data_IF_997232044640
#
_entry.id   IF_997232044640
#
_cell.length_a   1.000
_cell.length_b   1.000
_cell.length_c   1.000
_cell.angle_alpha   90.00
_cell.angle_beta   90.00
_cell.angle_gamma   90.00
#
_symmetry.space_group_name_H-M   'P 1'
#
loop_
_entity.id
_entity.type
_entity.pdbx_description
1 polymer ?
#
# COMPACT_ATOMS: atom_id res chain seq x y z
N UNK A 1 1.38 -22.53 0.06
CA UNK A 1 0.47 -21.39 0.69
C UNK A 1 1.18 -19.97 1.02
N UNK A 2 1.69 -19.29 0.42
CA UNK A 2 2.10 -17.72 0.82
C UNK A 2 1.80 -17.22 2.19
N UNK A 3 2.22 -16.73 3.35
CA UNK A 3 1.66 -16.29 4.44
C UNK A 3 2.87 -14.72 4.43
N UNK A 4 2.08 -13.53 4.84
CA UNK A 4 3.21 -12.91 5.39
C UNK A 4 2.87 -12.24 6.74
N UNK A 5 3.98 -12.01 7.70
CA UNK A 5 3.88 -11.56 8.96
C UNK A 5 4.83 -10.10 9.06
N UNK A 6 4.32 -9.27 9.64
CA UNK A 6 5.13 -8.16 9.85
C UNK A 6 6.17 -8.28 11.06
N UNK A 7 7.24 -7.86 10.73
CA UNK A 7 8.45 -7.96 11.37
C UNK A 7 8.82 -6.74 12.53
N UNK A 8 10.20 -6.53 12.99
CA UNK A 8 10.59 -5.72 14.04
C UNK A 8 11.67 -5.16 13.58
N UNK A 9 12.23 -3.88 14.00
CA UNK A 9 13.67 -3.32 14.27
C UNK A 9 14.03 -3.25 12.30
N UNK A 10 14.72 -3.97 11.85
CA UNK A 10 15.35 -3.66 10.19
C UNK A 10 14.60 -4.85 9.53
N UNK A 11 13.40 -5.60 9.96
CA UNK A 11 12.42 -6.28 9.49
C UNK A 11 11.35 -5.80 9.24
N UNK A 12 11.20 -5.57 7.76
CA UNK A 12 9.46 -4.70 8.23
C UNK A 12 8.58 -6.70 7.91
N UNK A 13 8.88 -6.97 6.56
CA UNK A 13 8.02 -8.22 5.86
C UNK A 13 8.67 -9.80 5.63
N UNK A 14 8.43 -10.42 6.45
CA UNK A 14 8.30 -11.88 5.82
C UNK A 14 7.40 -12.62 5.11
N UNK A 15 8.01 -13.06 4.07
CA UNK A 15 7.51 -13.50 3.50
C UNK A 15 7.46 -15.23 3.28
N UNK A 16 6.44 -16.13 3.80
CA UNK A 16 6.88 -17.63 3.96
C UNK A 16 5.83 -18.02 2.61
N UNK A 17 6.46 -19.03 2.37
CA UNK A 17 6.06 -20.05 1.38
C UNK A 17 6.20 -21.89 2.39
N UNK A 18 5.82 -22.50 1.36
CA UNK A 18 6.30 -23.91 2.05
C UNK A 18 7.21 -24.32 1.65
N UNK A 19 8.30 -23.46 1.22
CA UNK A 19 9.89 -24.33 0.71
C UNK A 19 11.23 -23.16 1.00
N UNK A 20 10.32 -21.60 1.24
CA UNK A 20 11.59 -20.62 1.08
C UNK A 20 10.78 -19.31 2.13
N UNK A 21 11.74 -18.63 2.36
CA UNK A 21 11.55 -17.58 3.33
C UNK A 21 12.39 -16.33 2.61
N UNK A 22 11.65 -15.25 2.48
CA UNK A 22 12.11 -14.05 2.14
C UNK A 22 11.66 -13.10 2.99
N UNK A 23 12.96 -12.07 3.23
CA UNK A 23 12.46 -11.03 4.34
C UNK A 23 13.36 -9.73 3.36
N UNK A 24 11.80 -8.91 3.61
CA UNK A 24 11.98 -7.17 3.36
C UNK A 24 12.10 -6.44 4.19
N UNK A 25 13.88 -5.87 4.40
CA UNK A 25 14.34 -4.97 5.10
C UNK A 25 14.31 -3.49 4.90
N UNK A 26 14.39 -3.02 6.29
CA UNK A 26 13.95 -1.38 6.05
C UNK A 26 15.59 -0.80 5.02
N UNK A 27 16.16 -1.58 5.23
CA UNK A 27 17.71 -0.99 4.44
C UNK A 27 17.38 -1.12 2.98
N UNK A 28 16.07 -2.28 2.47
CA UNK A 28 15.85 -1.96 0.88
C UNK A 28 15.11 -0.92 0.57
N UNK A 29 14.63 -0.08 1.42
CA UNK A 29 13.65 1.25 1.36
C UNK A 29 13.78 2.17 1.37
N UNK A 30 15.00 2.38 2.84
CA UNK A 30 15.49 3.45 2.71
C UNK A 30 15.86 4.54 1.80
N UNK A 31 16.47 3.62 0.41
CA UNK A 31 17.23 4.59 -0.70
C UNK A 31 15.82 5.15 -1.39
N UNK A 32 14.73 4.85 -1.53
CA UNK A 32 13.34 4.70 -1.83
C UNK A 32 12.04 5.44 -1.09
N UNK A 33 12.57 5.54 0.18
CA UNK A 33 11.48 6.03 0.81
C UNK A 33 12.33 6.84 2.02
N UNK A 34 11.95 8.67 1.66
CA UNK A 34 13.00 9.47 2.08
C UNK A 34 12.14 10.09 3.61
N UNK A 35 10.73 9.83 4.14
CA UNK A 35 10.36 10.54 4.96
C UNK A 35 10.76 9.29 6.21
N UNK A 36 10.98 7.89 5.94
CA UNK A 36 11.47 7.56 7.28
C UNK A 36 13.35 7.76 7.83
N UNK A 37 13.07 8.68 8.78
CA UNK A 37 14.77 9.17 9.00
C UNK A 37 14.99 7.92 9.99
N UNK A 38 14.92 7.11 10.91
CA UNK A 38 15.24 6.29 11.85
C UNK A 38 15.76 5.08 11.53
N UNK A 39 15.47 4.50 10.24
CA UNK A 39 15.59 3.46 9.57
C UNK A 39 14.88 1.93 10.53
N UNK A 40 14.08 2.33 11.23
CA UNK A 40 13.44 1.07 12.05
C UNK A 40 12.03 0.86 11.44
N UNK A 41 11.21 -0.28 11.09
CA UNK A 41 9.79 -0.16 11.45
C UNK A 41 9.12 0.46 12.55
N UNK A 42 9.71 1.13 13.66
CA UNK A 42 9.36 1.34 14.94
C UNK A 42 8.44 2.45 14.45
N UNK A 43 8.95 3.55 13.47
CA UNK A 43 8.33 4.72 13.17
C UNK A 43 6.92 4.82 12.22
N UNK A 44 6.63 3.52 11.96
CA UNK A 44 5.69 3.06 10.94
C UNK A 44 4.36 3.03 11.66
N UNK A 45 3.69 3.70 11.58
CA UNK A 45 2.25 4.53 11.94
C UNK A 45 1.25 3.20 11.37
N UNK A 46 1.59 2.72 10.36
CA UNK A 46 0.55 1.87 9.20
C UNK A 46 1.26 0.78 8.59
N UNK A 47 1.08 -0.14 8.51
CA UNK A 47 1.35 -1.19 7.53
C UNK A 47 0.44 -2.07 6.61
N UNK A 48 -0.10 -1.96 5.36
CA UNK A 48 -0.76 -3.19 4.87
C UNK A 48 -0.13 -3.78 3.24
N UNK A 49 -0.34 -4.96 3.12
CA UNK A 49 0.34 -6.19 2.73
C UNK A 49 -0.37 -7.01 1.90
N UNK A 50 -0.58 -6.84 0.80
CA UNK A 50 -1.37 -8.03 0.14
C UNK A 50 -0.83 -8.41 -1.18
N UNK A 51 -1.70 -9.91 -1.24
CA UNK A 51 -0.91 -10.72 -2.27
C UNK A 51 -1.69 -10.40 -3.56
N UNK A 52 -1.16 -10.05 -4.98
CA UNK A 52 -1.55 -10.32 -6.49
C UNK A 52 -0.82 -11.21 -7.07
N UNK A 53 -1.12 -12.44 -7.58
CA UNK A 53 -0.40 -14.01 -7.70
C UNK A 53 1.20 -13.48 -6.96
N UNK A 54 2.21 -13.29 -7.74
CA UNK A 54 3.91 -13.34 -7.62
C UNK A 54 4.02 -11.80 -7.25
N UNK A 55 2.84 -11.09 -7.11
CA UNK A 55 3.78 -9.60 -6.45
C UNK A 55 3.06 -9.32 -5.13
N UNK A 56 3.45 -8.61 -4.11
CA UNK A 56 3.33 -8.38 -3.29
C UNK A 56 3.04 -6.80 -2.81
N UNK A 57 1.86 -6.27 -2.88
CA UNK A 57 1.65 -4.63 -2.90
C UNK A 57 1.68 -4.43 -1.12
N UNK A 58 1.95 -3.08 -0.87
CA UNK A 58 2.60 -3.08 0.12
C UNK A 58 2.46 -1.25 0.06
N UNK A 59 2.09 -0.99 1.37
CA UNK A 59 2.23 0.46 1.84
C UNK A 59 2.06 0.97 2.89
N UNK A 60 2.71 1.64 3.35
CA UNK A 60 3.24 1.80 4.75
C UNK A 60 3.55 3.61 4.35
N UNK A 61 2.98 4.56 6.08
CA UNK A 61 3.01 5.41 6.36
C UNK A 61 3.48 5.63 7.85
N UNK A 62 4.22 7.00 7.71
CA UNK A 62 4.48 7.62 8.87
C UNK A 62 3.89 8.89 9.07
N UNK A 63 4.37 9.84 10.41
CA UNK A 63 3.98 11.39 10.61
C UNK A 63 2.89 11.59 10.02
N UNK A 64 1.52 10.98 10.53
CA UNK A 64 0.37 11.26 10.53
C UNK A 64 -0.44 10.87 9.01
N UNK A 65 0.63 9.94 8.30
CA UNK A 65 0.14 9.66 7.17
C UNK A 65 0.70 10.84 6.24
N UNK A 66 1.18 11.93 6.68
CA UNK A 66 1.92 12.69 5.81
C UNK A 66 3.61 12.12 5.07
N UNK A 67 4.18 11.75 5.52
CA UNK A 67 5.16 10.54 4.48
C UNK A 67 4.67 8.74 4.36
N UNK A 68 5.28 8.74 3.19
CA UNK A 68 4.72 7.41 3.40
C UNK A 68 5.02 6.82 2.03
N UNK A 69 5.04 5.02 1.70
CA UNK A 69 5.15 4.11 0.58
C UNK A 69 4.36 3.34 -0.21
N UNK A 70 4.31 3.64 -1.31
CA UNK A 70 3.65 2.32 -1.72
C UNK A 70 4.75 1.58 -2.72
N UNK A 71 5.19 0.55 -2.42
CA UNK A 71 5.74 -0.34 -3.33
C UNK A 71 5.43 -1.57 -3.43
N UNK A 72 6.38 -2.36 -4.69
CA UNK A 72 5.36 -3.93 -4.84
C UNK A 72 6.72 -4.76 -5.12
N UNK A 73 6.76 -5.78 -3.94
CA UNK A 73 7.50 -6.68 -4.11
C UNK A 73 7.78 -7.86 -5.12
N UNK A 74 8.21 -8.27 -6.26
CA UNK A 74 7.87 -9.15 -7.25
C UNK A 74 8.84 -10.85 -6.48
N UNK A 75 7.51 -11.44 -6.03
CA UNK A 75 8.47 -12.55 -5.40
C UNK A 75 9.40 -13.48 -5.93
N UNK A 76 9.24 -13.64 -7.50
CA UNK A 76 9.78 -14.37 -8.23
C UNK A 76 10.91 -13.88 -8.37
N UNK A 77 11.64 -12.78 -8.45
CA UNK A 77 12.70 -12.06 -8.92
C UNK A 77 13.13 -11.74 -7.67
N UNK A 78 12.97 -11.37 -6.29
CA UNK A 78 13.10 -11.37 -5.52
C UNK A 78 13.63 -9.64 -5.32
N UNK A 79 12.80 -8.97 -6.01
CA UNK A 79 12.96 -7.33 -6.09
C UNK A 79 11.76 -6.74 -6.05
N UNK A 80 12.05 -5.01 -5.57
CA UNK A 80 11.13 -4.15 -5.70
C UNK A 80 11.13 -3.90 -7.26
N UNK A 81 10.14 -3.63 -7.92
CA UNK A 81 9.65 -3.47 -8.69
C UNK A 81 8.64 -2.31 -9.36
N UNK A 82 8.11 -1.80 -8.11
CA UNK A 82 6.94 -0.73 -8.51
C UNK A 82 7.47 -0.15 -7.04
N UNK A 83 7.56 1.26 -7.18
CA UNK A 83 7.69 2.02 -5.92
C UNK A 83 6.90 3.77 -5.96
N UNK A 84 5.79 4.12 -5.63
CA UNK A 84 5.32 5.99 -5.59
C UNK A 84 5.14 6.29 -4.37
N UNK A 85 4.82 7.38 -4.12
CA UNK A 85 4.30 8.15 -3.03
C UNK A 85 3.19 7.17 -2.37
N UNK A 86 3.33 7.54 -0.76
CA UNK A 86 2.26 6.37 -0.13
C UNK A 86 1.66 7.44 1.43
N UNK A 87 1.55 8.89 1.11
CA UNK A 87 1.05 9.52 2.01
C UNK A 87 -0.42 9.18 1.77
N UNK A 88 -1.06 9.17 3.50
CA UNK A 88 -1.77 8.50 3.76
C UNK A 88 -2.60 7.33 3.40
N UNK A 89 -1.78 6.13 2.70
CA UNK A 89 -1.83 5.42 1.88
C UNK A 89 -2.22 4.36 2.50
N UNK A 90 -3.84 3.79 2.70
CA UNK A 90 -4.60 3.06 3.89
C UNK A 90 -4.71 1.27 3.43
N UNK A 91 -4.32 1.27 1.31
CA UNK A 91 -4.73 0.55 1.14
C UNK A 91 -4.35 -0.01 -0.39
N UNK A 92 -3.46 -0.35 -1.05
CA UNK A 92 -2.81 -0.75 -2.30
C UNK A 92 -3.27 -2.09 -3.13
N UNK A 93 -3.62 -1.39 -4.10
CA UNK A 93 -4.25 -3.15 -5.30
C UNK A 93 -3.57 -3.02 -6.62
N UNK A 94 -3.21 -3.94 -7.24
CA UNK A 94 -2.71 -4.20 -8.28
C UNK A 94 -3.77 -4.83 -9.94
N UNK A 95 -3.55 -3.60 -10.57
CA UNK A 95 -4.62 -4.95 -11.86
C UNK A 95 -3.15 -5.30 -12.72
N UNK A 96 -3.55 -5.40 -14.20
CA UNK A 96 -2.71 -6.09 -14.79
C UNK A 96 -1.45 -4.61 -15.64
N UNK A 97 -2.02 -3.78 -15.39
CA UNK A 97 -1.45 -2.41 -15.82
C UNK A 97 -1.14 -1.70 -14.75
N UNK A 98 -1.53 -1.37 -13.87
CA UNK A 98 -1.19 -0.27 -12.87
C UNK A 98 -1.69 -0.46 -11.72
N UNK A 99 -0.91 -0.06 -10.67
CA UNK A 99 -0.82 0.37 -9.02
C UNK A 99 -2.42 1.24 -8.78
N UNK A 100 -3.30 0.97 -8.02
CA UNK A 100 -4.21 1.69 -7.13
C UNK A 100 -3.98 1.91 -5.66
N UNK A 101 -3.73 3.34 -5.48
CA UNK A 101 -3.63 3.68 -3.95
C UNK A 101 -5.13 4.05 -3.37
N UNK A 102 -5.34 3.70 -2.34
CA UNK A 102 -6.40 4.35 -1.46
C UNK A 102 -5.90 4.19 -0.27
N UNK A 103 -6.76 5.75 -0.43
CA UNK A 103 -5.97 7.06 0.45
C UNK A 103 -7.26 7.82 1.49
N UNK A 104 -6.75 7.97 2.61
CA UNK A 104 -7.58 8.36 3.93
C UNK A 104 -7.34 9.71 3.98
N UNK A 105 -7.70 10.44 3.53
CA UNK A 105 -7.17 12.11 3.56
C UNK A 105 -7.80 12.56 4.83
N UNK A 106 -7.43 13.78 5.40
CA UNK A 106 -8.06 14.50 6.54
C UNK A 106 -6.99 15.53 6.93
N UNK A 107 -6.97 16.61 5.96
CA UNK A 107 -6.31 17.89 6.23
C UNK A 107 -7.72 18.94 6.80
N UNK A 108 -6.78 19.85 7.88
CA UNK A 108 -7.94 21.17 8.01
C UNK A 108 -8.64 21.82 7.46
N UNK A 109 -9.80 22.08 7.72
CA UNK A 109 -10.90 22.48 6.56
C UNK A 109 -11.49 21.80 5.86
N UNK A 110 -11.46 19.95 5.62
CA UNK A 110 -12.01 19.26 4.80
C UNK A 110 -12.60 18.10 5.86
N UNK A 111 -13.61 17.93 5.48
CA UNK A 111 -14.39 16.46 6.47
C UNK A 111 -12.90 15.30 5.74
N UNK A 112 -12.76 14.43 7.08
CA UNK A 112 -12.25 13.40 6.21
C UNK A 112 -13.09 12.10 4.96
N UNK A 113 -11.98 12.08 4.22
CA UNK A 113 -12.64 11.28 3.22
C UNK A 113 -11.85 10.43 2.10
N UNK A 114 -12.01 9.49 1.63
CA UNK A 114 -10.98 8.35 0.92
C UNK A 114 -10.87 9.14 -0.63
N UNK A 115 -9.69 8.82 -0.89
CA UNK A 115 -9.57 9.26 -2.58
C UNK A 115 -8.85 8.16 -2.87
N UNK A 116 -8.77 7.69 -4.60
CA UNK A 116 -8.19 7.19 -5.38
C UNK A 116 -7.36 6.98 -5.80
N UNK A 117 -6.33 7.32 -6.54
CA UNK A 117 -5.20 7.32 -7.54
C UNK A 117 -4.64 5.74 -8.38
N UNK A 118 -4.16 5.90 -9.15
CA UNK A 118 -3.63 5.19 -9.88
C UNK A 118 -1.91 5.12 -10.81
N UNK A 119 -0.98 5.04 -11.29
CA UNK A 119 -0.01 5.09 -11.76
C UNK A 119 0.37 4.04 -12.48
N UNK A 120 0.92 3.70 -13.37
CA UNK A 120 1.57 2.36 -14.29
C UNK A 120 2.34 1.86 -13.30
N UNK A 121 2.00 -0.18 -13.54
CA UNK A 121 2.91 -0.53 -12.23
C UNK A 121 4.24 -0.81 -13.21
N UNK A 122 5.36 -0.42 -12.10
CA UNK A 122 6.46 -0.66 -13.00
C UNK A 122 7.32 0.99 -12.49
N UNK A 123 6.35 1.60 -12.74
CA UNK A 123 7.09 3.36 -11.67
C UNK A 123 7.89 3.33 -10.45
N UNK A 124 8.68 3.87 -10.50
CA UNK A 124 9.86 3.50 -9.61
C UNK A 124 10.46 4.91 -9.54
N UNK A 125 9.91 6.03 -8.87
CA UNK A 125 9.89 7.40 -8.60
C UNK A 125 8.83 7.74 -7.60
N UNK A 126 9.31 8.22 -6.13
CA UNK A 126 8.12 8.61 -5.04
C UNK A 126 7.31 9.98 -5.92
N UNK A 127 8.06 10.77 -6.46
CA UNK A 127 6.98 12.05 -6.91
C UNK A 127 6.39 11.71 -7.86
N UNK A 128 6.39 11.02 -8.39
CA UNK A 128 5.40 10.48 -9.94
C UNK A 128 4.20 11.08 -10.04
N UNK A 129 3.84 11.94 -11.47
CA UNK A 129 2.70 12.04 -11.75
C UNK A 129 1.20 11.08 -11.32
N UNK A 130 0.23 11.08 -10.71
CA UNK A 130 -1.11 9.87 -10.63
C UNK A 130 -2.15 10.52 -11.03
N UNK A 131 -2.99 9.44 -11.69
CA UNK A 131 -4.46 10.03 -11.99
C UNK A 131 -5.53 9.58 -11.67
N UNK A 132 -5.79 10.77 -10.97
CA UNK A 132 -7.06 10.52 -9.91
C UNK A 132 -8.14 9.74 -10.47
N UNK A 133 -8.56 8.71 -9.74
CA UNK A 133 -9.59 7.57 -9.87
C UNK A 133 -10.88 7.91 -9.02
N UNK A 134 -12.40 8.60 -9.58
CA UNK A 134 -13.22 8.68 -9.18
C UNK A 134 -14.18 8.25 -8.07
N UNK A 135 -14.30 7.82 -7.23
CA UNK A 135 -15.27 7.31 -6.37
C UNK A 135 -16.42 7.94 -6.09
N UNK A 136 -17.25 6.86 -6.31
CA UNK A 136 -18.80 8.02 -5.97
C UNK A 136 -18.93 8.12 -4.23
N UNK A 137 -19.73 9.44 -4.07
CA UNK A 137 -20.22 9.92 -3.17
C UNK A 137 -20.22 9.07 -1.88
N UNK A 138 -21.26 8.18 -1.69
CA UNK A 138 -21.20 6.94 -0.62
C UNK A 138 -19.85 6.18 -0.35
N UNK A 139 -19.16 6.14 -1.20
CA UNK A 139 -17.32 5.44 -1.04
C UNK A 139 -16.76 5.98 -0.70
N UNK A 140 -16.49 7.35 -1.10
CA UNK A 140 -15.41 8.62 -0.84
C UNK A 140 -16.13 8.99 0.92
N UNK A 141 -17.15 9.02 1.30
CA UNK A 141 -17.15 9.00 2.65
C UNK A 141 -17.69 7.76 3.51
N UNK A 142 -16.89 6.73 2.99
CA UNK A 142 -17.25 5.63 3.82
C UNK A 142 -15.54 5.59 4.30
N UNK A 143 -15.94 5.87 5.99
CA UNK A 143 -14.90 5.76 6.92
C UNK A 143 -14.99 4.90 7.72
N UNK A 144 -14.24 3.91 7.87
CA UNK A 144 -13.98 2.38 9.37
C UNK A 144 -13.00 2.73 10.00
N UNK A 145 -13.34 2.49 11.13
CA UNK A 145 -12.14 2.36 12.61
C UNK A 145 -10.70 1.74 12.29
N UNK A 146 -10.86 0.58 11.11
CA UNK A 146 -9.43 0.02 10.99
C UNK A 146 -9.54 -0.12 9.51
N UNK A 147 -8.95 0.41 8.70
CA UNK A 147 -7.93 0.63 7.39
C UNK A 147 -8.25 -0.96 7.11
N UNK A 148 -7.40 -1.67 8.08
CA UNK A 148 -7.00 -3.28 7.29
C UNK A 148 -7.87 -3.82 6.91
N UNK A 149 -9.26 -3.42 7.05
CA UNK A 149 -10.92 -4.03 6.61
C UNK A 149 -11.40 -3.68 5.06
N UNK A 150 -10.07 -2.77 4.48
CA UNK A 150 -11.15 -2.10 3.00
C UNK A 150 -10.40 -3.13 2.15
N UNK A 151 -11.44 -3.84 1.19
CA UNK A 151 -10.55 -4.54 0.12
C UNK A 151 -10.87 -3.75 -1.17
N UNK A 152 -9.88 -3.94 -1.86
CA UNK A 152 -10.33 -3.06 -3.32
C UNK A 152 -9.61 -4.85 -3.98
N UNK A 153 -11.14 -4.78 -5.02
CA UNK A 153 -11.32 -5.60 -5.99
C UNK A 153 -11.65 -4.75 -7.55
N UNK A 154 -11.76 -5.52 -8.27
CA UNK A 154 -11.88 -5.09 -9.86
C UNK A 154 -12.92 -5.78 -10.47
N UNK A 155 -13.83 -4.92 -11.05
CA UNK A 155 -14.93 -5.15 -11.84
C UNK A 155 -14.52 -5.85 -13.35
N UNK A 156 -15.86 -6.66 -14.35
CA UNK A 156 -15.14 -6.62 -15.68
C UNK A 156 -14.93 -5.91 -16.15
N UNK A 157 -14.78 -4.57 -15.78
CA UNK A 157 -13.87 -3.46 -16.55
C UNK A 157 -12.45 -3.13 -16.38
N UNK A 158 -12.30 -3.54 -15.50
CA UNK A 158 -10.90 -3.78 -14.85
C UNK A 158 -10.70 -1.97 -13.48
N UNK A 159 -12.34 -1.74 -12.95
CA UNK A 159 -12.32 -0.45 -12.62
C UNK A 159 -12.09 -1.27 -11.05
N UNK A 160 -11.84 -0.31 -10.24
CA UNK A 160 -11.52 -0.69 -8.46
C UNK A 160 -13.03 -0.49 -8.02
N UNK A 161 -13.06 -1.34 -7.09
CA UNK A 161 -14.52 -1.57 -6.36
C UNK A 161 -14.01 -1.22 -4.86
N UNK A 162 -14.26 -0.69 -4.22
CA UNK A 162 -13.79 -0.67 -2.71
C UNK A 162 -15.19 -1.25 -2.08
N UNK A 163 -14.94 -2.04 -1.06
CA UNK A 163 -15.69 -2.82 0.25
C UNK A 163 -14.95 -3.01 1.72
N UNK A 164 -16.24 -3.21 2.22
CA UNK A 164 -15.80 -3.69 3.62
C UNK A 164 -15.83 -4.91 4.23
N UNK A 165 -14.87 -5.55 4.73
CA UNK A 165 -15.00 -7.31 5.06
C UNK A 165 -15.43 -6.87 6.83
N UNK A 166 -16.15 -7.38 7.16
CA UNK A 166 -17.14 -7.23 8.37
C UNK A 166 -16.44 -8.71 9.27
N UNK A 167 -15.60 -8.62 10.12
CA UNK A 167 -15.64 -9.70 11.18
C UNK A 167 -16.61 -10.02 11.80
N UNK A 168 -17.50 -10.55 11.49
CA UNK A 168 -18.49 -11.10 12.80
C UNK A 168 -18.41 -12.22 13.47
#
# INVERSE_FOLDING_TARGET
MKTISIGTGNTLLTIKTENSEQIITMDLLRPIWHDIADGSCDDIEYLSADFYDDLLVCCAYVSQGQGGIVFVWDTSKEKIVHYSDGKFAVKAAINKESVYVLRMVSFWGQEAHLEMDSCPLGTMEEDNDVSAVELDEETAHLLINDPQNYVIDFNSENRPIISVVSHD
#
